data_IF_821938400101
#
_entry.id   IF_821938400101
#
_cell.length_a   1.000
_cell.length_b   1.000
_cell.length_c   1.000
_cell.angle_alpha   90.00
_cell.angle_beta   90.00
_cell.angle_gamma   90.00
#
_symmetry.space_group_name_H-M   'P 1'
#
loop_
_entity.id
_entity.type
_entity.pdbx_description
1 polymer ?
#
# COMPACT_ATOMS: atom_id res chain seq x y z
N UNK A 1 15.03 -53.21 -18.59
CA UNK A 1 14.80 -51.95 -19.17
C UNK A 1 13.77 -51.76 -18.95
N UNK A 2 13.61 -50.38 -18.58
CA UNK A 2 14.41 -49.33 -18.79
C UNK A 2 13.64 -49.00 -20.17
N UNK A 3 13.38 -47.80 -20.05
CA UNK A 3 13.11 -46.23 -20.90
C UNK A 3 12.09 -45.68 -19.91
N UNK A 4 12.52 -44.54 -19.45
CA UNK A 4 12.95 -43.15 -20.05
C UNK A 4 12.39 -42.48 -21.02
N UNK A 5 11.98 -41.53 -20.75
CA UNK A 5 11.21 -39.95 -21.57
C UNK A 5 9.51 -39.89 -21.19
N UNK A 6 9.67 -38.90 -20.99
CA UNK A 6 9.89 -37.50 -21.17
C UNK A 6 8.70 -36.74 -21.04
N UNK A 7 8.51 -35.61 -19.85
CA UNK A 7 7.47 -34.53 -20.10
C UNK A 7 7.86 -33.35 -19.04
N UNK A 8 8.16 -32.58 -19.83
CA UNK A 8 8.99 -31.41 -19.40
C UNK A 8 7.75 -29.92 -19.67
N UNK A 9 7.31 -29.52 -19.09
CA UNK A 9 6.38 -28.36 -19.50
C UNK A 9 6.78 -27.04 -18.36
N UNK A 10 7.52 -25.81 -18.84
CA UNK A 10 6.61 -24.57 -18.83
C UNK A 10 7.06 -24.24 -17.21
N UNK A 11 7.63 -23.86 -16.46
CA UNK A 11 8.20 -23.16 -15.19
C UNK A 11 9.23 -21.72 -15.34
N UNK A 12 9.43 -21.63 -16.73
CA UNK A 12 11.56 -21.34 -17.18
C UNK A 12 10.67 -19.82 -18.04
N UNK A 13 9.86 -18.89 -17.39
CA UNK A 13 9.83 -17.93 -18.81
C UNK A 13 9.27 -16.24 -17.60
N UNK A 14 10.51 -16.50 -16.76
CA UNK A 14 10.61 -14.95 -16.81
C UNK A 14 11.93 -14.67 -16.59
N UNK A 15 12.73 -13.98 -17.07
CA UNK A 15 14.41 -13.52 -16.64
C UNK A 15 14.27 -12.91 -15.52
N UNK A 16 15.31 -13.44 -14.03
CA UNK A 16 15.73 -12.46 -13.27
C UNK A 16 15.93 -11.23 -13.54
N UNK A 17 15.51 -10.01 -12.97
CA UNK A 17 15.94 -8.69 -13.03
C UNK A 17 16.98 -8.34 -12.89
N UNK A 18 18.22 -8.64 -14.13
CA UNK A 18 19.61 -8.26 -13.52
C UNK A 18 20.14 -6.89 -13.77
N UNK A 19 19.47 -6.34 -12.18
CA UNK A 19 20.24 -4.75 -12.27
C UNK A 19 21.84 -4.88 -12.14
N UNK A 20 23.09 -4.96 -13.07
CA UNK A 20 23.99 -4.70 -12.81
C UNK A 20 24.48 -3.65 -12.84
N UNK A 21 24.68 -2.90 -11.85
CA UNK A 21 25.45 -1.69 -11.42
C UNK A 21 26.98 -2.08 -11.36
N UNK A 22 27.49 -1.17 -12.20
CA UNK A 22 28.84 -1.30 -12.81
C UNK A 22 29.67 -0.16 -11.87
N UNK A 23 30.46 -0.84 -10.85
CA UNK A 23 31.11 -0.60 -9.64
C UNK A 23 32.41 0.60 -10.55
N UNK A 24 32.05 1.84 -10.64
CA UNK A 24 32.73 2.92 -11.17
C UNK A 24 33.28 3.73 -10.11
N UNK A 25 34.35 4.17 -9.38
CA UNK A 25 34.65 5.05 -8.55
C UNK A 25 33.93 6.52 -8.86
N UNK A 26 32.99 6.72 -7.86
CA UNK A 26 32.17 8.34 -7.84
C UNK A 26 32.41 8.83 -6.71
N UNK A 27 33.04 9.96 -6.60
CA UNK A 27 32.98 11.02 -6.23
C UNK A 27 32.24 11.24 -4.71
N UNK A 28 32.86 11.36 -3.88
CA UNK A 28 31.41 11.79 -2.31
C UNK A 28 29.77 12.66 -2.84
N UNK A 29 29.77 13.08 -3.53
CA UNK A 29 28.32 14.24 -4.29
C UNK A 29 28.09 13.17 -4.83
N UNK A 30 28.75 12.35 -6.14
CA UNK A 30 28.05 11.42 -6.94
C UNK A 30 27.02 10.13 -5.97
N UNK A 31 27.28 9.88 -5.09
CA UNK A 31 26.87 8.85 -4.09
C UNK A 31 25.71 8.77 -3.83
N UNK A 32 26.02 10.14 -2.73
CA UNK A 32 24.83 10.70 -2.04
C UNK A 32 23.57 10.84 -3.17
N UNK A 33 23.51 11.76 -4.41
CA UNK A 33 22.86 11.86 -5.20
C UNK A 33 22.00 10.91 -5.76
N UNK A 34 22.64 9.60 -6.49
CA UNK A 34 22.58 8.36 -6.77
C UNK A 34 21.23 7.45 -5.15
N UNK A 35 22.35 7.30 -4.44
CA UNK A 35 21.46 7.61 -2.93
C UNK A 35 20.10 8.05 -2.91
N UNK A 36 19.95 8.88 -2.76
CA UNK A 36 18.61 10.08 -2.96
C UNK A 36 17.89 9.50 -3.78
N UNK A 37 18.04 9.39 -5.02
CA UNK A 37 17.41 8.36 -5.94
C UNK A 37 16.97 7.19 -6.34
N UNK A 38 17.54 6.05 -5.60
CA UNK A 38 17.54 5.27 -4.97
C UNK A 38 16.21 5.49 -3.63
N UNK A 39 16.48 6.22 -2.77
CA UNK A 39 15.25 6.25 -1.65
C UNK A 39 13.73 7.02 -2.61
N UNK A 40 14.30 7.39 -3.00
CA UNK A 40 12.75 7.85 -3.98
C UNK A 40 12.19 7.13 -4.30
N UNK A 41 13.02 6.10 -5.33
CA UNK A 41 11.97 4.86 -5.86
C UNK A 41 11.82 4.13 -5.06
N UNK A 42 12.04 3.53 -3.84
CA UNK A 42 12.02 2.96 -2.55
C UNK A 42 10.80 2.97 -2.36
N UNK A 43 10.25 4.45 -1.61
CA UNK A 43 9.95 5.28 -1.14
C UNK A 43 8.19 5.04 -2.18
N UNK A 44 8.43 5.17 -3.54
CA UNK A 44 7.69 5.44 -4.55
C UNK A 44 6.86 3.32 -4.50
N UNK A 45 7.92 2.72 -4.74
CA UNK A 45 7.41 1.07 -4.60
C UNK A 45 6.72 1.11 -3.13
N UNK A 46 7.10 1.38 -2.13
CA UNK A 46 6.63 0.82 -1.05
C UNK A 46 5.28 1.44 -0.68
N UNK A 47 5.30 2.59 -1.22
CA UNK A 47 3.37 3.12 -1.49
C UNK A 47 2.84 2.67 -2.16
N UNK A 48 2.97 2.35 -3.49
CA UNK A 48 2.20 1.11 -4.18
C UNK A 48 2.23 -0.24 -3.64
N UNK A 49 2.82 -0.84 -2.90
CA UNK A 49 2.49 -2.00 -2.38
C UNK A 49 1.92 -1.74 -0.99
N UNK A 50 1.54 -0.59 -0.15
CA UNK A 50 1.49 -0.44 0.86
C UNK A 50 -0.15 -0.55 0.68
N UNK A 51 -0.99 0.30 -0.43
CA UNK A 51 -2.25 0.32 -0.85
C UNK A 51 -2.64 -1.25 -1.84
N UNK A 52 -1.68 -2.04 -2.83
CA UNK A 52 -2.27 -2.62 -2.98
C UNK A 52 -2.10 -4.09 -1.91
N UNK A 53 -1.73 -4.23 -0.81
CA UNK A 53 -1.86 -5.36 -0.17
C UNK A 53 -2.84 -4.85 0.87
N UNK A 54 -3.39 -3.63 1.20
CA UNK A 54 -4.27 -2.86 1.81
C UNK A 54 -6.15 -3.29 0.91
N UNK A 55 -5.74 -2.75 0.07
CA UNK A 55 -6.57 -3.15 -0.95
C UNK A 55 -7.23 -4.67 -1.10
N UNK A 56 -6.01 -5.62 -0.60
CA UNK A 56 -6.41 -7.09 -0.68
C UNK A 56 -6.75 -7.31 0.82
N UNK A 57 -6.40 -7.11 1.33
CA UNK A 57 -6.87 -7.54 2.37
C UNK A 57 -8.26 -7.42 2.89
N UNK A 58 -8.45 -5.90 2.52
CA UNK A 58 -10.12 -5.31 3.15
C UNK A 58 -10.83 -6.49 1.94
N UNK A 59 -10.36 -6.70 0.91
CA UNK A 59 -10.98 -7.57 -0.06
C UNK A 59 -11.15 -8.93 0.29
N UNK A 60 -10.08 -9.53 1.22
CA UNK A 60 -10.30 -10.98 1.52
C UNK A 60 -11.55 -11.26 2.90
N UNK A 61 -10.85 -10.02 3.81
CA UNK A 61 -11.50 -10.18 4.97
C UNK A 61 -13.19 -9.87 4.55
N UNK A 62 -13.45 -9.04 3.62
CA UNK A 62 -14.98 -9.52 3.32
C UNK A 62 -15.27 -10.30 2.64
N UNK A 63 -14.65 -11.35 1.92
CA UNK A 63 -15.00 -12.49 1.60
C UNK A 63 -15.14 -13.32 2.73
N UNK A 64 -14.32 -13.51 3.57
CA UNK A 64 -14.25 -14.33 4.52
C UNK A 64 -15.65 -14.34 5.75
N UNK A 65 -15.70 -12.56 5.84
CA UNK A 65 -16.70 -12.81 6.58
C UNK A 65 -18.11 -12.86 6.24
N UNK A 66 -18.07 -12.65 4.75
CA UNK A 66 -19.87 -12.88 4.19
C UNK A 66 -20.07 -14.09 3.61
N UNK A 67 -18.99 -14.82 2.81
CA UNK A 67 -19.25 -16.03 2.34
C UNK A 67 -19.44 -17.02 3.66
N UNK A 68 -18.41 -17.32 4.26
CA UNK A 68 -17.68 -18.42 5.46
C UNK A 68 -18.80 -18.03 7.18
N UNK A 69 -18.59 -16.86 7.62
CA UNK A 69 -19.38 -16.61 8.92
C UNK A 69 -20.25 -16.58 8.57
N UNK A 70 -21.32 -15.10 8.00
CA UNK A 70 -22.13 -14.93 8.42
C UNK A 70 -23.32 -15.93 8.13
N UNK A 71 -23.00 -16.94 6.63
CA UNK A 71 -24.31 -18.13 6.42
C UNK A 71 -23.84 -19.29 7.33
N UNK A 72 -22.77 -19.50 7.81
CA UNK A 72 -22.90 -20.17 9.07
C UNK A 72 -23.33 -20.18 9.94
N UNK A 73 -23.07 -18.58 10.38
CA UNK A 73 -23.73 -18.35 11.73
C UNK A 73 -25.18 -18.50 11.73
N UNK A 74 -25.89 -18.13 10.27
CA UNK A 74 -27.40 -18.19 10.05
C UNK A 74 -27.98 -20.07 10.12
N UNK A 75 -27.12 -20.77 9.63
CA UNK A 75 -27.71 -21.79 9.82
C UNK A 75 -27.67 -22.70 11.20
N UNK A 76 -26.27 -22.34 11.74
CA UNK A 76 -26.22 -22.53 13.31
C UNK A 76 -27.53 -22.13 13.67
N UNK A 77 -28.01 -20.46 13.72
CA UNK A 77 -29.05 -20.23 14.47
C UNK A 77 -30.43 -20.85 14.46
N UNK A 78 -30.78 -21.13 12.55
CA UNK A 78 -32.06 -21.91 12.65
C UNK A 78 -31.76 -23.63 13.09
N UNK A 79 -31.26 -24.12 12.98
CA UNK A 79 -30.67 -25.36 13.60
C UNK A 79 -31.05 -25.17 15.00
N UNK A 80 -30.31 -24.34 15.85
CA UNK A 80 -30.67 -23.92 17.24
C UNK A 80 -32.32 -23.68 17.50
N UNK A 81 -33.13 -23.23 16.88
CA UNK A 81 -34.29 -22.67 17.05
C UNK A 81 -35.21 -23.68 16.31
N UNK A 82 -35.05 -24.82 15.50
CA UNK A 82 -35.44 -25.89 15.30
C UNK A 82 -35.03 -26.98 16.60
N UNK A 83 -34.05 -27.37 16.89
CA UNK A 83 -33.69 -27.68 18.07
C UNK A 83 -34.18 -27.33 19.38
N UNK A 84 -34.66 -26.15 19.73
CA UNK A 84 -35.90 -26.07 21.17
C UNK A 84 -37.34 -26.30 20.54
N UNK A 85 -37.68 -26.37 19.19
CA UNK A 85 -38.82 -26.28 18.39
C UNK A 85 -39.06 -27.99 18.85
N UNK A 86 -38.07 -28.64 18.88
CA UNK A 86 -38.52 -30.29 18.60
C UNK A 86 -38.46 -30.70 19.86
N UNK A 87 -38.03 -29.71 20.78
CA UNK A 87 -37.74 -30.03 22.51
C UNK A 87 -39.19 -29.70 23.03
N UNK A 88 -40.03 -29.14 22.32
CA UNK A 88 -41.46 -29.21 22.98
C UNK A 88 -42.28 -30.05 22.82
N UNK A 89 -42.98 -30.61 23.80
CA UNK A 89 -44.02 -31.12 23.35
C UNK A 89 -45.28 -31.01 22.64
N UNK A 90 -45.50 -29.90 21.77
CA UNK A 90 -46.13 -29.41 20.67
C UNK A 90 -45.92 -30.21 19.20
N UNK A 91 -44.70 -30.90 18.93
CA UNK A 91 -44.63 -31.87 17.92
C UNK A 91 -44.28 -33.08 18.18
N UNK A 92 -45.36 -33.57 18.65
CA UNK A 92 -45.58 -35.19 18.92
C UNK A 92 -45.93 -35.95 17.14
N UNK A 93 -45.43 -36.89 17.49
CA UNK A 93 -45.61 -38.16 16.05
C UNK A 93 -44.48 -38.02 15.12
N UNK A 94 -45.23 -37.73 13.75
CA UNK A 94 -44.15 -37.44 12.24
C UNK A 94 -43.45 -36.43 12.52
N UNK A 95 -43.72 -35.40 12.55
CA UNK A 95 -43.15 -34.12 12.35
C UNK A 95 -42.07 -34.22 13.85
N UNK A 96 -41.83 -34.76 14.61
CA UNK A 96 -40.46 -34.46 15.16
C UNK A 96 -39.46 -35.20 14.79
N UNK A 97 -39.59 -36.34 14.38
CA UNK A 97 -38.62 -37.26 12.87
C UNK A 97 -38.60 -36.18 11.97
N UNK A 98 -39.21 -35.43 11.33
CA UNK A 98 -38.98 -34.64 10.28
C UNK A 98 -37.96 -33.23 10.32
N UNK A 99 -38.01 -32.61 11.77
CA UNK A 99 -37.79 -31.55 12.64
C UNK A 99 -36.04 -32.03 12.64
N UNK A 100 -35.75 -33.61 13.68
CA UNK A 100 -35.11 -33.88 13.57
C UNK A 100 -33.54 -34.24 12.55
N UNK A 101 -34.30 -34.57 11.44
CA UNK A 101 -33.45 -34.76 9.89
C UNK A 101 -33.46 -33.51 9.58
N UNK A 102 -34.30 -32.85 9.56
CA UNK A 102 -33.52 -31.19 9.24
C UNK A 102 -32.22 -30.64 9.70
N UNK A 103 -32.96 -30.93 11.60
CA UNK A 103 -31.35 -30.30 12.35
C UNK A 103 -30.00 -31.12 11.53
N UNK A 104 -30.57 -32.23 11.33
CA UNK A 104 -29.02 -33.30 10.79
C UNK A 104 -28.61 -32.78 9.35
N UNK A 105 -29.14 -32.72 8.43
CA UNK A 105 -29.25 -31.95 7.44
C UNK A 105 -28.08 -30.66 7.26
N UNK A 106 -28.80 -29.74 7.94
CA UNK A 106 -28.62 -28.55 8.13
C UNK A 106 -27.08 -28.54 9.67
N UNK A 107 -26.69 -29.60 10.08
CA UNK A 107 -25.56 -29.81 10.51
C UNK A 107 -24.30 -30.26 10.05
N UNK A 108 -24.98 -31.24 8.49
CA UNK A 108 -23.83 -31.42 7.87
C UNK A 108 -23.32 -30.38 6.55
N UNK A 109 -23.96 -29.31 6.37
CA UNK A 109 -23.89 -27.91 5.74
C UNK A 109 -23.13 -27.58 6.71
N UNK A 110 -22.93 -26.90 7.88
CA UNK A 110 -22.39 -26.23 8.79
C UNK A 110 -21.07 -26.76 8.69
N UNK A 111 -20.49 -27.87 8.77
CA UNK A 111 -19.44 -28.79 8.77
C UNK A 111 -19.26 -28.46 7.76
N UNK A 112 -19.55 -28.54 6.11
CA UNK A 112 -18.73 -28.79 5.19
C UNK A 112 -18.39 -27.00 5.15
N UNK A 113 -19.17 -26.08 5.16
CA UNK A 113 -18.84 -24.55 5.44
C UNK A 113 -17.72 -24.62 5.96
N UNK A 114 -17.28 -25.14 6.98
CA UNK A 114 -16.54 -24.86 8.03
C UNK A 114 -15.18 -26.03 7.84
N UNK A 115 -15.39 -26.84 6.88
CA UNK A 115 -14.06 -27.59 6.16
C UNK A 115 -13.92 -26.63 4.84
N UNK A 116 -14.96 -25.45 4.39
CA UNK A 116 -14.27 -24.85 3.27
C UNK A 116 -13.62 -23.81 3.56
N UNK A 117 -14.21 -23.60 4.46
CA UNK A 117 -13.42 -22.32 5.26
C UNK A 117 -11.92 -22.45 5.61
N UNK A 118 -11.78 -23.58 5.95
CA UNK A 118 -10.43 -24.74 6.46
C UNK A 118 -9.63 -24.63 4.72
N UNK A 119 -10.33 -24.53 3.94
CA UNK A 119 -9.64 -25.10 2.55
C UNK A 119 -9.07 -23.61 2.39
N UNK A 120 -9.92 -22.55 2.28
CA UNK A 120 -9.47 -21.47 1.57
C UNK A 120 -9.15 -20.64 2.50
N UNK A 121 -9.01 -20.36 3.41
CA UNK A 121 -7.69 -19.78 4.59
C UNK A 121 -8.11 -18.29 4.34
N UNK A 122 -8.96 -17.59 3.65
CA UNK A 122 -9.12 -16.42 3.48
C UNK A 122 -8.62 -15.48 4.92
N UNK A 123 -9.12 -15.50 5.73
CA UNK A 123 -8.92 -14.97 7.17
C UNK A 123 -7.12 -14.61 7.44
N UNK A 124 -6.52 -15.85 7.17
CA UNK A 124 -4.84 -16.07 7.04
C UNK A 124 -4.44 -15.07 6.20
N UNK A 125 -5.00 -15.28 5.16
CA UNK A 125 -4.29 -14.65 3.79
C UNK A 125 -4.55 -13.32 3.93
N UNK A 126 -5.90 -12.78 4.41
CA UNK A 126 -5.66 -11.41 4.87
C UNK A 126 -4.68 -10.88 6.12
N UNK A 127 -4.64 -11.71 6.89
CA UNK A 127 -3.94 -11.10 8.06
C UNK A 127 -2.29 -11.18 7.39
N UNK A 128 -2.29 -11.91 6.40
CA UNK A 128 -0.80 -11.63 5.83
C UNK A 128 -0.36 -10.33 5.34
N UNK A 129 -1.29 -10.09 4.36
CA UNK A 129 -1.52 -8.56 3.47
C UNK A 129 -1.25 -7.56 4.84
N UNK A 130 -2.46 -7.70 5.91
CA UNK A 130 -2.49 -6.95 6.57
C UNK A 130 -1.00 -6.26 7.98
N UNK A 131 0.07 -7.54 7.82
CA UNK A 131 0.80 -7.45 8.64
C UNK A 131 1.89 -6.59 7.42
N UNK A 132 2.28 -7.26 6.60
CA UNK A 132 3.15 -6.43 4.86
C UNK A 132 2.36 -5.10 5.29
N UNK A 133 1.31 -4.79 5.31
CA UNK A 133 1.02 -3.13 5.16
C UNK A 133 2.12 -2.49 6.25
N UNK A 134 1.40 -2.92 7.64
CA UNK A 134 1.97 -2.44 9.15
C UNK A 134 3.74 -2.33 8.53
N UNK A 135 4.17 -3.50 8.22
CA UNK A 135 5.64 -3.68 7.85
C UNK A 135 6.04 -2.58 7.12
N UNK A 136 5.49 -1.98 5.91
CA UNK A 136 5.82 -1.33 5.11
C UNK A 136 5.88 0.24 5.32
N UNK A 137 4.32 0.36 6.00
CA UNK A 137 4.36 1.66 7.29
C UNK A 137 5.15 1.99 7.69
N UNK A 138 5.96 1.46 8.75
CA UNK A 138 6.97 1.59 9.55
C UNK A 138 8.19 2.00 8.41
N UNK A 139 8.48 1.17 7.47
CA UNK A 139 9.60 1.19 6.60
C UNK A 139 9.77 2.72 5.43
N UNK A 140 8.45 2.78 5.21
CA UNK A 140 8.00 4.35 4.96
C UNK A 140 8.15 5.57 5.81
N UNK A 141 8.01 5.34 6.24
CA UNK A 141 8.46 6.52 7.50
C UNK A 141 9.87 6.73 7.87
N UNK A 142 10.77 5.52 7.96
CA UNK A 142 12.11 5.95 8.22
C UNK A 142 12.61 5.98 7.10
N UNK A 143 12.28 5.73 5.73
CA UNK A 143 12.80 6.08 4.69
C UNK A 143 12.93 7.53 4.38
N UNK A 144 11.16 7.73 4.75
CA UNK A 144 10.88 9.75 5.06
C UNK A 144 11.61 10.32 5.73
N UNK A 145 11.91 9.95 6.97
CA UNK A 145 13.16 10.39 8.42
C UNK A 145 14.50 10.33 7.17
N UNK A 146 14.51 9.67 6.48
CA UNK A 146 16.10 9.10 5.95
C UNK A 146 16.37 9.98 5.28
N UNK A 147 15.54 10.70 4.32
CA UNK A 147 15.22 11.34 3.22
C UNK A 147 15.48 12.53 3.47
N UNK A 148 14.95 13.27 4.70
CA UNK A 148 14.28 14.63 5.45
C UNK A 148 16.00 14.98 6.08
N UNK A 149 16.84 13.69 6.41
CA UNK A 149 18.03 14.14 7.05
C UNK A 149 19.06 14.22 5.96
N UNK A 150 19.11 13.72 4.98
CA UNK A 150 19.85 13.35 3.60
C UNK A 150 19.87 15.00 3.10
N UNK A 151 18.30 15.63 2.95
CA UNK A 151 18.01 16.90 2.30
C UNK A 151 18.60 18.03 3.38
N UNK A 152 18.41 17.97 4.17
CA UNK A 152 19.06 19.26 5.65
C UNK A 152 21.28 18.70 5.26
N UNK A 153 21.44 17.92 5.53
CA UNK A 153 23.02 17.34 5.24
C UNK A 153 23.36 18.05 4.14
N UNK A 154 22.74 18.08 2.80
CA UNK A 154 23.01 18.64 1.70
C UNK A 154 22.85 20.20 1.33
N UNK A 155 21.93 20.34 2.45
CA UNK A 155 21.81 22.22 2.57
C UNK A 155 22.90 23.17 3.00
N UNK A 156 23.36 22.54 4.13
CA UNK A 156 24.20 22.47 5.24
C UNK A 156 25.29 22.70 4.91
N UNK A 157 25.96 22.26 3.94
CA UNK A 157 27.09 22.26 3.34
C UNK A 157 27.21 23.38 2.18
N UNK A 158 26.07 24.06 2.00
CA UNK A 158 26.28 25.29 1.24
C UNK A 158 26.27 26.39 1.50
N UNK A 159 25.95 26.15 2.65
CA UNK A 159 25.95 27.41 3.30
C UNK A 159 27.05 27.59 4.09
N UNK A 160 27.78 26.74 4.31
CA UNK A 160 29.23 26.69 5.19
C UNK A 160 30.41 26.53 3.39
N UNK A 161 30.88 27.85 3.22
CA UNK A 161 31.64 27.74 2.53
C UNK A 161 33.55 27.69 3.34
N UNK A 162 33.29 26.32 4.10
CA UNK A 162 34.18 26.00 5.23
C UNK A 162 34.73 24.13 4.87
N UNK A 163 36.01 24.20 4.17
CA UNK A 163 36.71 22.87 3.99
C UNK A 163 36.66 22.18 5.20
N UNK A 164 35.66 21.08 5.60
CA UNK A 164 35.62 20.19 6.54
C UNK A 164 35.92 19.20 5.49
N UNK A 165 37.22 18.84 6.12
CA UNK A 165 38.34 17.55 5.91
C UNK A 165 37.67 16.15 6.16
N UNK A 166 37.83 15.26 4.95
CA UNK A 166 37.52 14.18 5.03
C UNK A 166 37.35 12.99 6.57
N UNK A 167 35.98 12.93 6.79
CA UNK A 167 35.41 11.97 7.60
C UNK A 167 35.40 10.70 6.96
N UNK A 168 36.68 10.37 7.11
CA UNK A 168 36.48 8.61 6.69
C UNK A 168 35.45 8.20 8.08
N UNK A 169 34.71 7.56 7.86
CA UNK A 169 33.43 6.97 8.41
C UNK A 169 34.64 5.67 8.38
N UNK A 170 35.58 5.26 9.41
CA UNK A 170 35.52 4.05 9.83
C UNK A 170 34.31 3.26 11.01
N UNK A 171 33.49 2.51 10.67
CA UNK A 171 32.77 1.34 11.06
C UNK A 171 33.63 0.36 11.99
N UNK A 172 33.81 0.58 13.19
CA UNK A 172 34.19 -0.01 13.86
C UNK A 172 33.01 -1.02 14.81
N UNK A 173 32.99 -2.30 14.29
CA UNK A 173 31.88 -3.17 14.74
C UNK A 173 32.30 -3.93 16.04
N UNK A 174 32.41 -3.21 17.24
CA UNK A 174 32.53 -3.79 18.76
C UNK A 174 31.46 -3.97 19.96
N UNK A 175 30.77 -5.54 20.11
CA UNK A 175 30.12 -5.83 20.61
C UNK A 175 30.95 -5.94 22.27
N UNK A 176 30.95 -5.30 23.34
CA UNK A 176 30.54 -5.61 24.55
C UNK A 176 31.12 -4.55 25.68
N UNK A 177 30.35 -4.10 26.61
CA UNK A 177 30.42 -3.44 27.55
C UNK A 177 31.75 -2.44 27.89
N UNK A 178 31.47 -1.43 28.61
CA UNK A 178 32.18 -0.34 29.13
C UNK A 178 32.10 1.33 29.06
N UNK A 179 31.13 2.11 29.29
CA UNK A 179 31.76 3.88 28.77
C UNK A 179 32.82 4.27 29.43
N UNK A 180 33.70 4.99 28.28
CA UNK A 180 34.28 6.31 29.10
C UNK A 180 33.62 7.87 27.88
N UNK A 181 33.03 8.76 29.05
CA UNK A 181 32.26 9.70 28.20
C UNK A 181 33.69 10.37 28.49
N UNK A 182 34.27 11.54 27.17
CA UNK A 182 34.37 13.00 27.19
C UNK A 182 34.60 13.21 25.30
N UNK A 183 33.70 14.53 24.98
CA UNK A 183 33.85 15.51 24.07
C UNK A 183 32.45 15.31 23.04
N UNK A 184 31.75 16.40 23.24
CA UNK A 184 31.32 16.66 21.76
C UNK A 184 30.61 16.06 20.03
N UNK A 185 30.74 14.86 20.67
CA UNK A 185 30.46 13.75 19.57
C UNK A 185 28.86 13.25 19.65
N UNK A 186 27.96 13.80 19.18
CA UNK A 186 26.47 13.70 19.19
C UNK A 186 26.65 12.26 18.61
N UNK A 187 26.44 11.49 19.61
CA UNK A 187 26.07 9.95 19.11
C UNK A 187 24.68 10.42 18.93
N UNK A 188 25.08 10.00 16.88
CA UNK A 188 23.89 9.68 16.46
C UNK A 188 23.21 8.45 16.70
N UNK A 189 22.23 7.73 17.20
CA UNK A 189 22.02 6.46 17.56
C UNK A 189 21.41 6.13 16.19
N UNK A 190 21.88 4.72 16.00
CA UNK A 190 21.97 3.69 14.99
C UNK A 190 21.05 4.11 13.71
N UNK A 191 21.26 4.79 13.04
CA UNK A 191 20.01 4.79 11.60
C UNK A 191 20.69 3.74 10.89
N UNK A 192 19.46 3.10 11.00
CA UNK A 192 19.30 1.74 9.96
C UNK A 192 19.74 2.51 8.40
N UNK A 193 20.77 1.57 8.15
CA UNK A 193 21.53 1.97 6.67
C UNK A 193 20.53 1.67 5.82
N UNK A 194 20.52 1.99 4.72
CA UNK A 194 19.72 2.17 3.40
C UNK A 194 19.48 0.73 2.83
N UNK A 195 21.04 0.02 3.30
CA UNK A 195 20.94 -1.08 2.48
C UNK A 195 19.98 -2.34 3.42
N UNK A 196 19.78 -2.14 4.69
CA UNK A 196 19.30 -2.77 5.67
C UNK A 196 17.86 -2.22 5.79
N UNK A 197 17.46 -1.42 5.35
CA UNK A 197 15.84 -1.14 4.70
C UNK A 197 15.23 -1.63 3.61
N UNK A 198 16.36 -1.52 2.75
CA UNK A 198 16.46 -2.28 1.29
C UNK A 198 15.69 -3.97 1.34
N UNK A 199 16.83 -4.24 2.33
CA UNK A 199 17.05 -5.95 2.88
C UNK A 199 15.51 -6.18 3.17
N UNK A 200 14.89 -5.37 4.63
CA UNK A 200 13.96 -5.68 4.91
C UNK A 200 12.67 -5.66 3.96
N UNK A 201 12.17 -4.39 3.06
CA UNK A 201 11.44 -4.57 2.35
C UNK A 201 11.13 -5.84 1.50
N UNK A 202 12.61 -6.65 0.94
CA UNK A 202 12.71 -7.93 -0.02
C UNK A 202 11.86 -8.69 0.91
N UNK A 203 12.62 -8.91 2.01
CA UNK A 203 12.14 -9.71 3.06
C UNK A 203 10.26 -9.71 3.13
N UNK A 204 10.02 -8.18 3.64
CA UNK A 204 8.42 -8.55 3.61
C UNK A 204 7.62 -8.83 2.71
N UNK A 205 8.07 -8.18 1.47
CA UNK A 205 7.53 -9.09 0.34
C UNK A 205 7.84 -9.89 -0.09
N UNK A 206 9.06 -10.90 0.59
CA UNK A 206 8.83 -12.00 0.67
C UNK A 206 8.13 -13.24 1.70
N UNK A 207 7.65 -12.42 2.57
CA UNK A 207 6.96 -13.17 3.66
C UNK A 207 5.37 -13.13 3.42
N UNK A 208 4.66 -12.80 2.34
CA UNK A 208 3.81 -12.99 1.72
C UNK A 208 3.01 -13.76 1.45
N UNK A 209 2.84 -15.26 1.39
CA UNK A 209 2.53 -16.11 0.36
C UNK A 209 1.41 -16.15 -0.27
N UNK A 210 0.43 -15.06 0.44
CA UNK A 210 -0.99 -14.97 -0.59
C UNK A 210 -0.94 -14.18 -2.09
N UNK A 211 -1.14 -14.50 -2.76
CA UNK A 211 -0.66 -13.47 -4.32
C UNK A 211 -2.06 -12.26 -3.76
N UNK A 212 -1.67 -11.36 -4.62
CA UNK A 212 -2.23 -10.02 -4.66
C UNK A 212 -3.34 -10.48 -5.95
N UNK A 213 -4.91 -9.88 -5.80
CA UNK A 213 -5.71 -10.21 -7.07
C UNK A 213 -5.41 -9.60 -8.57
N UNK A 214 -5.13 -10.06 -9.42
CA UNK A 214 -4.66 -9.88 -10.26
C UNK A 214 -5.31 -8.59 -11.34
N UNK A 215 -6.65 -8.04 -10.65
CA UNK A 215 -6.85 -6.89 -11.12
C UNK A 215 -6.54 -5.57 -10.02
N UNK A 216 -6.32 -6.10 -8.99
CA UNK A 216 -5.30 -4.76 -7.99
C UNK A 216 -4.08 -5.00 -8.90
N UNK A 217 -3.44 -5.62 -9.14
CA UNK A 217 -2.07 -5.84 -9.60
C UNK A 217 -1.85 -4.82 -10.97
N UNK A 218 -2.96 -5.40 -11.61
CA UNK A 218 -3.03 -4.36 -13.41
C UNK A 218 -3.19 -3.23 -13.03
N UNK A 219 -4.17 -2.89 -12.36
CA UNK A 219 -4.15 -1.06 -12.09
C UNK A 219 -3.00 -0.87 -11.32
N UNK A 220 -2.43 -1.24 -10.83
CA UNK A 220 -1.43 -0.19 -10.28
C UNK A 220 0.33 -0.31 -11.14
N UNK A 221 0.12 -1.51 -12.09
CA UNK A 221 1.01 -1.44 -13.24
C UNK A 221 0.92 -0.24 -14.20
N UNK A 222 -0.41 -0.67 -14.26
CA UNK A 222 -1.07 0.21 -15.48
C UNK A 222 -1.05 1.30 -15.17
N UNK A 223 -1.22 2.10 -13.73
CA UNK A 223 -1.09 3.87 -13.62
C UNK A 223 0.68 3.97 -13.18
N UNK A 224 1.56 2.75 -12.96
CA UNK A 224 2.81 3.12 -13.40
C UNK A 224 3.55 3.26 -14.52
N UNK A 225 2.91 2.33 -15.94
CA UNK A 225 3.01 2.73 -17.21
C UNK A 225 2.83 4.16 -17.23
N UNK A 226 1.21 4.88 -17.29
CA UNK A 226 0.76 6.05 -17.26
C UNK A 226 1.53 7.36 -16.78
N UNK A 227 1.73 6.76 -15.47
CA UNK A 227 2.89 7.77 -15.08
C UNK A 227 3.95 8.30 -15.51
N UNK A 228 4.38 6.55 -15.89
CA UNK A 228 6.01 6.89 -16.36
C UNK A 228 6.01 7.46 -18.13
N UNK A 229 5.20 7.33 -18.47
CA UNK A 229 4.89 8.07 -19.61
C UNK A 229 4.71 9.33 -19.81
N UNK A 230 3.84 10.10 -18.92
CA UNK A 230 4.05 11.29 -18.20
C UNK A 230 4.77 12.39 -18.27
N UNK A 231 5.94 11.34 -17.52
CA UNK A 231 7.66 12.14 -17.50
C UNK A 231 8.43 12.74 -18.64
N UNK A 232 7.83 14.22 -18.81
CA UNK A 232 8.31 14.68 -20.46
C UNK A 232 9.36 16.09 -19.74
N UNK A 233 10.27 16.57 -20.50
CA UNK A 233 10.70 16.98 -20.09
C UNK A 233 9.89 18.66 -19.82
N UNK A 234 9.14 18.65 -20.76
CA UNK A 234 7.81 19.56 -20.70
C UNK A 234 7.44 19.58 -18.87
N UNK A 235 6.59 18.39 -18.75
CA UNK A 235 6.36 18.75 -17.22
C UNK A 235 7.31 19.08 -16.63
N UNK A 236 8.84 18.26 -16.19
CA UNK A 236 9.87 18.90 -15.34
C UNK A 236 10.15 20.29 -15.73
N UNK A 237 9.84 21.34 -16.74
CA UNK A 237 9.63 22.39 -16.91
C UNK A 237 8.62 23.29 -16.19
N UNK A 238 7.62 22.75 -16.09
CA UNK A 238 6.13 23.55 -15.68
C UNK A 238 6.46 22.84 -13.80
N UNK A 239 6.56 22.05 -13.47
CA UNK A 239 6.29 21.72 -12.05
C UNK A 239 8.26 22.64 -11.30
N UNK A 240 8.85 22.33 -12.05
CA UNK A 240 9.92 23.31 -11.66
C UNK A 240 9.89 24.86 -11.45
N UNK A 241 9.16 25.43 -12.89
CA UNK A 241 8.53 26.94 -12.61
C UNK A 241 7.53 27.02 -11.52
N UNK A 242 6.83 25.93 -10.71
CA UNK A 242 5.54 26.35 -9.57
C UNK A 242 5.75 26.14 -8.63
N UNK A 243 8.10 25.84 -8.76
CA UNK A 243 8.73 25.62 -7.33
C UNK A 243 8.38 24.40 -6.07
N UNK A 244 7.84 23.30 -7.02
CA UNK A 244 7.32 22.13 -6.32
C UNK A 244 8.50 21.03 -6.00
N UNK A 245 9.37 21.16 -4.61
CA UNK A 245 10.20 19.91 -4.84
C UNK A 245 9.53 18.72 -4.76
N UNK A 246 10.23 17.84 -5.29
CA UNK A 246 10.13 16.49 -5.29
C UNK A 246 8.51 16.21 -5.51
N UNK A 247 8.56 16.87 -6.54
CA UNK A 247 7.14 17.12 -7.74
C UNK A 247 6.64 15.62 -8.17
N UNK A 248 7.80 14.65 -8.52
CA UNK A 248 7.37 13.72 -9.58
C UNK A 248 6.47 12.71 -8.38
N UNK A 249 7.25 12.34 -7.16
CA UNK A 249 6.99 11.59 -5.76
C UNK A 249 5.73 12.12 -5.60
N UNK A 250 5.53 13.23 -5.35
CA UNK A 250 4.20 13.77 -4.53
C UNK A 250 3.15 13.32 -5.20
N UNK A 251 3.09 13.44 -7.18
CA UNK A 251 2.45 12.81 -8.05
C UNK A 251 2.44 11.60 -7.96
N UNK A 252 3.07 10.99 -8.01
CA UNK A 252 2.84 9.46 -7.84
C UNK A 252 2.15 9.30 -6.75
N UNK A 253 2.62 9.39 -5.55
CA UNK A 253 1.92 9.26 -3.98
C UNK A 253 0.27 9.69 -4.27
N UNK A 254 -0.51 10.79 -4.98
CA UNK A 254 -1.45 11.10 -5.35
C UNK A 254 -2.22 10.45 -6.44
N UNK A 255 -1.33 9.93 -7.27
CA UNK A 255 -1.72 8.78 -8.53
C UNK A 255 -2.05 7.75 -7.75
N UNK A 256 -1.62 7.21 -6.92
CA UNK A 256 -1.69 5.95 -5.86
C UNK A 256 -2.90 6.16 -5.10
N UNK A 257 -3.11 6.99 -4.53
CA UNK A 257 -4.02 7.93 -3.47
C UNK A 257 -5.78 7.90 -4.37
N UNK A 258 -5.37 8.58 -5.31
CA UNK A 258 -6.48 8.32 -6.28
C UNK A 258 -7.26 6.59 -6.98
N UNK A 259 -6.43 6.47 -7.36
CA UNK A 259 -6.58 4.95 -8.09
C UNK A 259 -7.40 3.77 -6.57
N UNK A 260 -6.31 4.04 -5.19
CA UNK A 260 -7.45 3.78 -4.06
C UNK A 260 -8.63 3.90 -4.16
N UNK A 261 -8.85 5.45 -3.78
CA UNK A 261 -10.20 5.97 -3.56
C UNK A 261 -10.87 5.72 -4.55
N UNK A 262 -10.47 5.29 -5.98
CA UNK A 262 -11.66 4.69 -7.04
C UNK A 262 -11.89 3.31 -6.97
N UNK A 263 -11.06 2.17 -6.15
CA UNK A 263 -11.58 1.09 -5.80
C UNK A 263 -12.86 1.47 -4.57
N UNK A 264 -12.06 1.72 -3.54
CA UNK A 264 -13.15 2.04 -2.51
C UNK A 264 -13.92 2.76 -2.56
N UNK A 265 -13.99 3.66 -3.45
CA UNK A 265 -15.53 4.55 -3.92
C UNK A 265 -16.57 4.07 -4.77
N UNK A 266 -16.61 2.71 -5.27
CA UNK A 266 -17.10 1.76 -5.89
C UNK A 266 -18.18 1.12 -5.45
N UNK A 267 -19.65 1.31 -5.66
CA UNK A 267 -20.73 0.65 -5.06
C UNK A 267 -20.45 -1.08 -4.71
N UNK A 268 -20.12 -1.67 -5.21
CA UNK A 268 -20.01 -3.09 -4.92
C UNK A 268 -18.71 -3.67 -4.07
N UNK A 269 -17.82 -2.80 -3.89
CA UNK A 269 -16.73 -2.77 -2.60
C UNK A 269 -17.11 -3.03 -1.51
N UNK A 270 -16.47 -3.84 -0.78
CA UNK A 270 -15.55 -4.77 -1.11
C UNK A 270 -15.54 -5.97 -1.87
N UNK A 271 -17.31 -6.17 -2.17
CA UNK A 271 -17.70 -7.41 -2.49
C UNK A 271 -17.30 -8.20 -3.70
N UNK A 272 -16.63 -7.21 -4.77
CA UNK A 272 -16.51 -7.56 -6.52
C UNK A 272 -15.02 -6.22 -6.60
N UNK A 273 -14.63 -6.66 -7.29
CA UNK A 273 -13.04 -5.90 -7.73
C UNK A 273 -14.04 -5.45 -9.40
N UNK A 274 -13.40 -4.04 -9.76
CA UNK A 274 -14.16 -3.03 -10.59
C UNK A 274 -13.09 -4.04 -11.76
N UNK A 275 -13.29 -2.95 -12.78
CA UNK A 275 -12.06 -2.98 -14.00
C UNK A 275 -11.32 -2.51 -13.28
N UNK A 276 -9.81 -2.78 -14.08
CA UNK A 276 -8.46 -2.30 -13.40
C UNK A 276 -8.12 -1.33 -14.86
N UNK A 277 -8.85 -1.14 -15.68
CA UNK A 277 -8.71 0.01 -16.86
C UNK A 277 -9.50 1.20 -16.31
N UNK A 278 -11.19 0.50 -16.25
CA UNK A 278 -12.02 1.78 -16.01
C UNK A 278 -11.14 2.80 -14.58
N UNK A 279 -10.61 2.08 -13.40
CA UNK A 279 -10.41 2.74 -12.13
C UNK A 279 -9.20 3.71 -12.27
N UNK A 280 -8.34 2.76 -13.45
CA UNK A 280 -7.14 3.81 -14.07
C UNK A 280 -7.41 5.14 -14.69
N UNK A 281 -8.06 4.92 -15.58
CA UNK A 281 -8.68 6.34 -16.52
C UNK A 281 -9.52 7.43 -15.44
N UNK A 282 -9.96 6.67 -14.68
CA UNK A 282 -10.88 7.98 -13.30
C UNK A 282 -10.01 8.25 -12.15
N UNK A 283 -9.19 7.34 -12.38
CA UNK A 283 -8.06 8.26 -11.39
C UNK A 283 -7.36 9.02 -12.20
N UNK A 284 -6.58 8.86 -13.05
CA UNK A 284 -5.95 9.88 -13.68
C UNK A 284 -6.42 10.85 -14.45
N UNK A 285 -7.98 10.91 -14.89
CA UNK A 285 -8.08 12.31 -15.17
C UNK A 285 -8.57 12.97 -13.61
N UNK A 286 -9.35 12.57 -12.56
CA UNK A 286 -9.00 12.92 -11.08
C UNK A 286 -7.98 13.85 -11.03
N UNK A 287 -6.73 13.09 -11.08
CA UNK A 287 -5.62 13.24 -11.20
C UNK A 287 -5.31 14.92 -11.85
N UNK A 288 -5.34 14.84 -12.99
CA UNK A 288 -5.50 15.71 -13.75
C UNK A 288 -6.02 16.98 -13.83
N UNK A 289 -7.02 17.36 -13.39
CA UNK A 289 -7.92 18.19 -12.96
C UNK A 289 -7.48 18.90 -11.43
N UNK A 290 -6.86 18.00 -10.52
CA UNK A 290 -6.34 18.67 -9.55
C UNK A 290 -4.97 19.37 -9.89
N UNK A 291 -4.33 18.87 -10.86
CA UNK A 291 -3.08 19.61 -11.54
C UNK A 291 -3.03 20.26 -12.18
N UNK A 292 -4.19 20.68 -13.09
CA UNK A 292 -4.77 21.44 -13.70
C UNK A 292 -5.21 22.42 -13.27
N UNK A 293 -5.81 22.69 -11.76
CA UNK A 293 -6.72 23.78 -10.89
C UNK A 293 -6.15 23.92 -9.85
N UNK A 294 -4.48 23.19 -9.40
CA UNK A 294 -3.64 23.37 -8.51
C UNK A 294 -3.05 25.11 -8.86
N UNK A 295 -2.86 25.95 -9.72
CA UNK A 295 -2.38 26.68 -9.83
C UNK A 295 -3.60 27.94 -9.41
N UNK A 296 -4.65 27.69 -8.72
CA UNK A 296 -5.58 28.93 -8.53
C UNK A 296 -6.25 28.16 -7.44
N UNK A 297 -5.86 26.79 -7.17
CA UNK A 297 -6.47 26.22 -5.48
C UNK A 297 -6.14 27.21 -4.00
N UNK A 298 -4.75 28.04 -4.40
CA UNK A 298 -4.54 29.15 -3.25
C UNK A 298 -4.65 30.51 -3.37
N UNK A 299 -5.60 30.49 -4.52
CA UNK A 299 -6.27 32.06 -4.84
C UNK A 299 -7.82 32.15 -4.99
N UNK A 300 -8.43 31.26 -5.40
CA UNK A 300 -9.72 30.92 -5.14
C UNK A 300 -9.99 30.66 -3.44
N UNK A 301 -10.88 31.86 -2.77
CA UNK A 301 -11.71 31.26 -1.43
C UNK A 301 -12.90 30.47 -1.45
N UNK A 302 -12.46 28.90 -1.68
CA UNK A 302 -13.11 27.99 -2.01
C UNK A 302 -13.84 27.29 -1.10
N UNK A 303 -15.15 27.59 -0.82
CA UNK A 303 -16.05 27.18 0.39
C UNK A 303 -16.39 25.95 -0.26
N UNK A 304 -16.45 24.43 1.29
CA UNK A 304 -16.65 23.06 0.59
C UNK A 304 -18.07 22.92 0.73
N UNK A 305 -18.95 22.77 -0.04
CA UNK A 305 -20.00 22.29 0.10
C UNK A 305 -20.14 20.68 0.47
N UNK A 306 -20.48 20.95 1.58
CA UNK A 306 -20.56 19.52 1.95
C UNK A 306 -21.98 18.86 1.76
N UNK A 307 -22.69 19.10 1.27
CA UNK A 307 -24.08 18.41 0.83
C UNK A 307 -23.39 17.73 -0.51
N UNK A 308 -22.70 18.36 -1.34
CA UNK A 308 -22.59 18.16 -2.96
C UNK A 308 -21.25 17.86 -3.14
N UNK A 309 -20.37 17.63 -2.16
CA UNK A 309 -19.06 16.83 -2.26
C UNK A 309 -17.93 17.41 -3.56
N UNK A 310 -18.54 18.79 -3.61
CA UNK A 310 -17.76 19.76 -4.27
C UNK A 310 -17.61 21.29 -4.28
N UNK A 311 -16.04 21.39 -4.83
CA UNK A 311 -15.64 22.88 -4.18
C UNK A 311 -16.32 23.40 -5.19
N UNK A 312 -16.81 24.81 -4.02
CA UNK A 312 -17.71 25.77 -5.33
C UNK A 312 -16.82 27.45 -4.87
N UNK A 313 -16.86 28.01 -5.89
CA UNK A 313 -15.83 29.42 -5.54
C UNK A 313 -16.61 30.45 -4.61
N UNK A 314 -16.32 30.95 -3.59
CA UNK A 314 -16.83 31.71 -2.66
C UNK A 314 -17.49 32.42 -3.36
N UNK A 315 -18.99 33.25 -3.07
CA UNK A 315 -19.35 33.93 -3.44
C UNK A 315 -18.83 35.07 -2.95
N UNK A 316 -18.21 36.34 -3.34
CA UNK A 316 -17.41 37.57 -3.15
C UNK A 316 -18.55 38.19 -2.06
N UNK A 317 -17.91 38.21 -0.65
CA UNK A 317 -18.17 39.30 0.21
C UNK A 317 -18.03 40.55 -0.11
N UNK A 318 -18.99 41.53 -0.03
CA UNK A 318 -18.76 42.72 -0.72
C UNK A 318 -17.47 43.31 0.34
N UNK A 319 -16.75 43.96 -0.31
CA UNK A 319 -15.24 44.68 0.35
C UNK A 319 -16.13 45.69 0.86
N UNK A 320 -15.59 45.87 2.34
CA UNK A 320 -16.84 46.97 3.30
C UNK A 320 -15.52 48.46 3.46
N UNK A 321 -15.69 49.02 2.38
CA UNK A 321 -15.62 49.87 2.35
C UNK A 321 -14.86 51.18 3.28
N UNK A 322 -13.94 50.61 4.07
CA UNK A 322 -13.79 51.94 4.61
C UNK A 322 -13.07 53.63 4.31
N UNK A 323 -14.70 54.64 4.21
CA UNK A 323 -14.21 55.72 4.19
C UNK A 323 -13.31 56.38 5.42
N UNK A 324 -13.12 57.55 4.91
CA UNK A 324 -11.83 58.03 5.09
C UNK A 324 -10.89 58.73 6.78
#
# INVERSE_FOLDING_TARGET
METSESERSESDLLPPLNVGISTSNITSRGTTRLRGHSITELCKQCQSQIYRHQLTNEHLSFLQFWLFTVPMAFFVMISGILSFYNSTDLTAGDTEVHVGITIGCISVVVVFFGTLQSYYNFDVRSAMHYNVVTDLDKMRAELQVMRIKMGDCCNRNNQDGSYVSNSNIVVTNTNHDAVKIEDDTVVISQGESFESIQARYQQCLASCKSPVPLKIEQAYRMIDSQMELSKNEAADKYFESVGMEDWQLKLWFAAYDRLTEQFTSTQLWPMRLPDSSTMVHKALYKLKRVVQNGKNFWDEDVEYDYESGTLRPSAERPIAKLYP
#
